data_IF_851602344677
#
_entry.id   IF_851602344677
#
_cell.length_a   1.000
_cell.length_b   1.000
_cell.length_c   1.000
_cell.angle_alpha   90.00
_cell.angle_beta   90.00
_cell.angle_gamma   90.00
#
_symmetry.space_group_name_H-M   'P 1'
#
loop_
_entity.id
_entity.type
_entity.pdbx_description
1 polymer ?
#
# COMPACT_ATOMS: atom_id res chain seq x y z
N UNK A 1 -32.23 7.40 -50.96
CA UNK A 1 -33.17 6.98 -49.95
C UNK A 1 -31.63 6.64 -48.99
N UNK A 2 -31.30 7.16 -48.02
CA UNK A 2 -30.51 7.38 -47.24
C UNK A 2 -31.05 7.47 -45.61
N UNK A 3 -30.22 6.54 -44.97
CA UNK A 3 -30.21 5.95 -43.52
C UNK A 3 -29.81 7.31 -42.96
N UNK A 4 -30.47 7.88 -41.50
CA UNK A 4 -29.35 8.79 -40.39
C UNK A 4 -29.23 7.66 -39.64
N UNK A 5 -27.78 7.60 -39.25
CA UNK A 5 -26.91 7.33 -38.27
C UNK A 5 -27.59 7.71 -36.49
N UNK A 6 -27.21 6.22 -36.26
CA UNK A 6 -27.60 6.54 -34.63
C UNK A 6 -25.64 6.90 -33.98
N UNK A 7 -26.18 8.33 -33.77
CA UNK A 7 -24.85 8.81 -32.56
C UNK A 7 -25.03 8.10 -31.22
N UNK A 8 -24.47 7.50 -30.66
CA UNK A 8 -24.53 6.54 -29.58
C UNK A 8 -24.29 7.70 -28.57
N UNK A 9 -24.77 7.81 -27.62
CA UNK A 9 -24.92 8.82 -26.53
C UNK A 9 -23.62 8.16 -25.59
N UNK A 10 -22.34 9.12 -25.47
CA UNK A 10 -21.72 8.90 -24.70
C UNK A 10 -21.82 9.62 -23.32
N UNK A 11 -22.18 8.43 -22.34
CA UNK A 11 -22.46 8.26 -21.06
C UNK A 11 -21.44 9.32 -20.36
N UNK A 12 -21.77 10.36 -19.95
CA UNK A 12 -20.65 11.52 -19.20
C UNK A 12 -20.64 10.68 -18.03
N UNK A 13 -19.03 10.86 -17.30
CA UNK A 13 -18.21 10.19 -16.25
C UNK A 13 -19.23 10.98 -14.73
N UNK A 14 -19.42 9.92 -14.25
CA UNK A 14 -19.90 10.25 -12.83
C UNK A 14 -19.11 11.14 -11.90
N UNK A 15 -19.42 12.41 -11.71
CA UNK A 15 -18.50 13.18 -11.18
C UNK A 15 -17.87 12.24 -9.89
N UNK A 16 -16.77 12.02 -9.60
CA UNK A 16 -16.14 11.03 -8.68
C UNK A 16 -16.39 11.99 -7.24
N UNK A 17 -16.74 11.02 -6.41
CA UNK A 17 -17.25 11.23 -5.20
C UNK A 17 -16.07 11.90 -5.05
N UNK A 18 -16.13 12.95 -3.81
CA UNK A 18 -14.87 13.44 -3.15
C UNK A 18 -14.37 12.63 -2.06
N UNK A 19 -13.03 11.54 -2.60
CA UNK A 19 -11.97 11.35 -1.59
C UNK A 19 -11.70 11.89 -0.06
N UNK A 20 -12.46 11.46 0.63
CA UNK A 20 -12.34 12.01 2.05
C UNK A 20 -11.20 11.55 2.42
N UNK A 21 -10.49 12.51 3.40
CA UNK A 21 -8.89 12.72 3.76
C UNK A 21 -9.01 11.24 4.56
N UNK A 22 -8.13 10.65 4.39
CA UNK A 22 -8.04 9.29 5.30
C UNK A 22 -7.61 9.62 6.56
N UNK A 23 -8.01 8.93 7.57
CA UNK A 23 -8.16 9.48 9.17
C UNK A 23 -6.65 8.02 9.54
N UNK A 24 -5.57 8.61 10.76
CA UNK A 24 -5.19 7.96 11.58
C UNK A 24 -5.70 6.39 11.66
N UNK A 25 -6.97 6.90 12.66
CA UNK A 25 -7.91 5.70 13.02
C UNK A 25 -8.19 4.56 12.07
N UNK A 26 -8.91 4.97 10.65
CA UNK A 26 -9.30 4.09 9.37
C UNK A 26 -8.36 3.18 9.53
N UNK A 27 -7.11 4.14 9.29
CA UNK A 27 -6.21 3.19 8.94
C UNK A 27 -5.62 1.96 9.85
N UNK A 28 -5.83 2.10 11.32
CA UNK A 28 -5.70 1.38 12.20
C UNK A 28 -6.83 0.24 11.87
N UNK A 29 -7.93 0.48 12.19
CA UNK A 29 -8.97 -0.39 11.74
C UNK A 29 -8.57 -0.91 10.92
N UNK A 30 -8.24 -0.46 9.41
CA UNK A 30 -7.89 -1.83 8.58
C UNK A 30 -7.12 -2.75 8.86
N UNK A 31 -6.15 -1.86 9.50
CA UNK A 31 -4.93 -3.22 9.87
C UNK A 31 -5.42 -3.73 11.30
N UNK A 32 -5.97 -3.59 11.99
CA UNK A 32 -6.68 -4.54 12.67
C UNK A 32 -7.54 -5.98 12.27
N UNK A 33 -8.46 -5.37 10.99
CA UNK A 33 -9.47 -6.03 10.30
C UNK A 33 -8.68 -6.40 9.35
N UNK A 34 -7.25 -6.38 8.73
CA UNK A 34 -6.56 -7.39 8.25
C UNK A 34 -5.80 -8.87 9.04
N UNK A 35 -4.96 -7.91 9.96
CA UNK A 35 -4.70 -9.14 10.97
C UNK A 35 -5.52 -10.26 11.38
N UNK A 36 -7.29 -10.19 11.53
CA UNK A 36 -7.80 -10.94 12.29
C UNK A 36 -8.12 -11.36 11.03
N UNK A 37 -8.57 -11.11 9.86
CA UNK A 37 -9.17 -11.99 8.75
C UNK A 37 -8.07 -12.71 8.59
N UNK A 38 -6.70 -12.44 8.68
CA UNK A 38 -5.47 -13.69 8.12
C UNK A 38 -5.26 -14.34 9.80
N UNK A 39 -5.51 -14.35 10.44
CA UNK A 39 -5.18 -15.16 11.93
C UNK A 39 -6.09 -15.83 11.48
N UNK A 40 -7.45 -15.71 10.95
CA UNK A 40 -8.44 -17.25 10.66
C UNK A 40 -7.95 -18.11 9.76
N UNK A 41 -6.32 -17.96 9.16
CA UNK A 41 -6.55 -19.04 7.94
C UNK A 41 -5.17 -19.62 8.14
N UNK A 42 -5.35 -20.87 7.49
CA UNK A 42 -4.65 -22.08 7.90
C UNK A 42 -3.00 -21.15 7.39
N UNK A 43 -2.85 -19.89 7.03
CA UNK A 43 -1.37 -19.55 6.89
C UNK A 43 -1.26 -18.49 7.61
N UNK A 44 -1.86 -17.90 9.18
CA UNK A 44 -1.28 -17.17 9.61
C UNK A 44 -0.12 -16.72 10.35
N UNK A 45 1.09 -18.05 9.38
CA UNK A 45 2.30 -17.43 10.90
C UNK A 45 3.01 -16.62 9.31
N UNK A 46 2.28 -16.60 8.07
CA UNK A 46 3.30 -15.96 7.21
C UNK A 46 2.44 -14.24 6.93
N UNK A 47 3.65 -13.39 7.57
CA UNK A 47 2.52 -12.17 7.84
C UNK A 47 3.39 -11.29 5.61
N UNK A 48 4.04 -12.05 5.43
CA UNK A 48 4.45 -11.67 4.47
C UNK A 48 3.05 -11.21 3.22
N UNK A 49 2.68 -12.32 2.96
CA UNK A 49 0.95 -12.59 2.17
C UNK A 49 0.09 -11.24 2.37
N UNK A 50 -0.41 -11.42 3.73
CA UNK A 50 -1.10 -9.99 3.77
C UNK A 50 -0.78 -9.05 3.90
N UNK A 51 0.51 -8.88 3.94
CA UNK A 51 1.39 -7.13 4.09
C UNK A 51 1.66 -6.82 2.65
N UNK A 52 1.63 -8.07 1.72
CA UNK A 52 1.78 -7.66 -0.20
C UNK A 52 0.29 -7.64 -0.63
N UNK A 53 -0.41 -8.00 -0.24
CA UNK A 53 -2.02 -7.62 -0.62
C UNK A 53 -2.09 -6.43 -0.18
N UNK A 54 -1.88 -5.74 0.75
CA UNK A 54 -2.09 -4.45 1.32
C UNK A 54 -1.13 -3.92 0.28
N UNK A 55 0.23 -3.85 0.16
CA UNK A 55 0.93 -2.97 -0.52
C UNK A 55 0.38 -3.22 -2.33
N UNK A 56 0.20 -4.08 -2.33
CA UNK A 56 -0.19 -4.63 -3.82
C UNK A 56 -1.69 -3.57 -4.19
N UNK A 57 -2.62 -3.73 -3.24
CA UNK A 57 -3.95 -2.60 -3.53
C UNK A 57 -3.42 -0.98 -3.36
N UNK A 58 -2.48 -1.09 -2.78
CA UNK A 58 -2.18 0.47 -2.25
C UNK A 58 -1.48 1.20 -3.56
N UNK A 59 -0.54 -0.02 -4.19
CA UNK A 59 0.32 0.55 -5.47
C UNK A 59 -0.51 0.11 -6.76
N UNK A 60 -1.68 -0.24 -7.16
CA UNK A 60 -2.15 -0.01 -8.18
C UNK A 60 -1.93 1.42 -9.30
N UNK A 61 -1.54 1.14 -10.30
CA UNK A 61 -1.72 2.06 -11.20
C UNK A 61 -2.63 2.91 -11.66
N UNK A 62 -3.88 2.10 -11.59
CA UNK A 62 -4.97 2.98 -11.93
C UNK A 62 -5.45 3.66 -10.98
N UNK A 63 -5.34 5.39 -10.66
CA UNK A 63 -6.22 6.07 -9.37
C UNK A 63 -7.10 6.94 -10.28
N UNK A 64 -8.02 7.58 -9.12
CA UNK A 64 -9.12 8.35 -9.24
C UNK A 64 -10.33 6.64 -9.38
N UNK A 65 -10.10 5.94 -9.41
CA UNK A 65 -11.18 5.04 -9.82
C UNK A 65 -11.67 3.96 -8.99
N UNK A 66 -11.75 4.03 -7.44
CA UNK A 66 -11.55 3.38 -6.45
C UNK A 66 -13.12 2.17 -6.84
N UNK A 67 -14.04 2.81 -7.09
CA UNK A 67 -15.58 1.81 -6.79
C UNK A 67 -15.40 1.04 -8.55
N UNK A 68 -14.44 1.83 -9.43
CA UNK A 68 -14.18 0.71 -11.04
C UNK A 68 -12.67 -0.56 -10.16
N UNK A 69 -12.14 -0.22 -9.49
CA UNK A 69 -11.51 -1.43 -9.14
C UNK A 69 -11.75 -2.31 -8.16
N UNK A 70 -12.60 -1.99 -7.55
CA UNK A 70 -13.12 -2.26 -6.26
C UNK A 70 -14.57 -3.46 -7.34
N UNK A 71 -15.61 -3.11 -8.10
CA UNK A 71 -15.92 -3.77 -8.59
C UNK A 71 -15.41 -4.84 -9.55
N UNK A 72 -14.39 -4.52 -9.98
CA UNK A 72 -13.56 -5.33 -11.06
C UNK A 72 -12.96 -6.85 -9.69
N UNK A 73 -12.32 -6.21 -8.70
CA UNK A 73 -11.76 -7.33 -7.69
C UNK A 73 -13.15 -7.93 -7.42
N UNK A 74 -14.54 -7.59 -7.08
CA UNK A 74 -15.10 -8.79 -6.85
C UNK A 74 -16.10 -9.60 -7.60
N UNK A 75 -15.90 -9.02 -9.53
CA UNK A 75 -16.17 -10.04 -9.75
C UNK A 75 -15.43 -10.80 -11.00
N UNK A 76 -13.98 -10.74 -9.86
CA UNK A 76 -13.39 -11.99 -10.84
C UNK A 76 -12.86 -13.06 -9.81
N UNK A 77 -12.88 -14.18 -10.37
CA UNK A 77 -12.28 -15.22 -9.51
C UNK A 77 -10.95 -15.31 -9.34
N UNK A 78 -10.85 -15.91 -8.40
CA UNK A 78 -9.09 -16.25 -7.14
C UNK A 78 -7.68 -16.68 -8.31
N UNK A 79 -8.50 -17.28 -9.44
CA UNK A 79 -6.72 -16.97 -10.58
C UNK A 79 -6.47 -15.57 -10.69
N UNK A 80 -7.80 -14.98 -11.19
CA UNK A 80 -7.17 -13.42 -12.08
C UNK A 80 -7.29 -12.13 -11.12
N UNK A 81 -7.69 -12.80 -9.90
CA UNK A 81 -7.04 -11.54 -8.60
C UNK A 81 -5.54 -12.04 -8.50
N UNK A 82 -5.29 -12.92 -8.17
CA UNK A 82 -3.89 -13.46 -7.59
C UNK A 82 -3.01 -13.15 -9.09
N UNK A 83 -3.60 -13.08 -10.21
CA UNK A 83 -2.92 -12.74 -11.16
C UNK A 83 -3.11 -11.46 -11.51
N UNK A 84 -3.98 -10.62 -11.25
CA UNK A 84 -3.60 -9.21 -10.77
C UNK A 84 -2.77 -8.79 -9.78
N UNK A 85 -2.48 -9.33 -8.80
CA UNK A 85 -2.11 -8.91 -7.86
C UNK A 85 -0.16 -9.25 -8.18
N UNK A 86 0.08 -9.80 -8.96
CA UNK A 86 1.25 -9.99 -9.88
C UNK A 86 1.41 -8.86 -10.48
N UNK A 87 0.52 -8.58 -11.29
CA UNK A 87 0.59 -7.91 -12.79
C UNK A 87 0.98 -6.12 -11.78
N UNK A 88 0.26 -5.85 -10.50
CA UNK A 88 0.50 -4.79 -9.56
C UNK A 88 2.62 -4.60 -9.71
N UNK A 89 2.85 -5.80 -9.08
CA UNK A 89 4.65 -5.57 -8.82
C UNK A 89 5.14 -5.94 -10.48
N UNK A 90 4.62 -6.79 -11.00
CA UNK A 90 5.77 -6.92 -12.42
C UNK A 90 5.58 -4.98 -13.11
N UNK A 91 4.29 -4.48 -12.89
CA UNK A 91 4.40 -2.80 -13.56
C UNK A 91 5.41 -1.90 -12.87
N UNK A 92 5.56 -2.38 -10.99
CA UNK A 92 6.83 -1.23 -10.57
C UNK A 92 7.68 -2.30 -10.69
N UNK A 93 8.38 -3.25 -10.67
CA UNK A 93 9.23 -3.62 -11.01
C UNK A 93 10.01 -2.89 -12.38
N UNK A 94 8.91 -2.80 -13.74
CA UNK A 94 9.77 -2.39 -14.90
C UNK A 94 10.07 -1.04 -14.92
N UNK A 95 9.12 -0.61 -13.80
CA UNK A 95 9.17 1.17 -13.55
C UNK A 95 10.59 1.80 -12.72
N UNK A 96 10.85 0.33 -11.87
CA UNK A 96 11.86 0.43 -10.66
C UNK A 96 12.52 -0.84 -10.94
N UNK A 97 13.43 -1.07 -11.48
CA UNK A 97 14.15 -2.25 -11.21
C UNK A 97 15.45 -2.72 -10.46
N UNK A 98 15.88 -1.12 -9.90
CA UNK A 98 16.69 -1.27 -9.02
C UNK A 98 16.14 -1.45 -7.78
N UNK A 99 14.75 -1.72 -7.57
CA UNK A 99 13.68 -1.61 -6.39
C UNK A 99 13.60 -3.39 -6.03
N UNK A 100 14.13 -4.21 -7.14
CA UNK A 100 13.41 -5.30 -7.16
C UNK A 100 13.86 -6.36 -6.20
N UNK A 101 15.45 -6.27 -5.99
CA UNK A 101 15.86 -6.95 -4.17
C UNK A 101 15.03 -6.51 -3.32
N UNK A 102 14.54 -4.77 -2.91
CA UNK A 102 13.89 -4.75 -1.78
C UNK A 102 12.47 -5.29 -1.64
N UNK A 103 11.13 -5.31 -2.94
CA UNK A 103 10.11 -6.04 -3.26
C UNK A 103 10.42 -7.67 -3.15
N UNK A 104 11.38 -8.39 -3.23
CA UNK A 104 11.23 -9.81 -2.79
C UNK A 104 10.51 -10.11 -1.80
N UNK A 105 10.69 -10.11 -0.52
CA UNK A 105 10.08 -10.49 0.63
C UNK A 105 8.48 -10.10 0.51
N UNK A 106 7.88 -9.44 -0.21
CA UNK A 106 6.71 -9.16 -0.41
C UNK A 106 6.15 -10.19 -2.04
N UNK A 107 7.03 -10.37 -2.66
CA UNK A 107 6.43 -10.75 -3.64
C UNK A 107 6.61 -12.48 -3.94
N UNK A 108 7.81 -13.12 -2.94
CA UNK A 108 8.33 -14.46 -3.25
C UNK A 108 6.95 -15.36 -3.08
N UNK A 109 5.94 -14.72 -2.53
CA UNK A 109 5.23 -16.26 -2.51
C UNK A 109 3.85 -16.34 -3.61
N UNK A 110 4.30 -15.47 -4.47
CA UNK A 110 3.57 -15.17 -6.02
C UNK A 110 3.84 -16.45 -6.88
N UNK A 111 5.09 -16.59 -6.35
CA UNK A 111 5.67 -17.55 -7.35
C UNK A 111 6.05 -19.10 -6.50
N UNK A 112 4.87 -19.28 -5.41
CA UNK A 112 5.02 -20.54 -4.57
C UNK A 112 4.07 -21.15 -5.43
N UNK A 113 4.15 -22.08 -5.88
CA UNK A 113 2.92 -23.43 -7.00
C UNK A 113 3.20 -24.74 -5.13
N UNK A 114 1.99 -24.96 -4.61
CA UNK A 114 1.79 -26.15 -4.18
C UNK A 114 0.37 -26.60 -4.03
N UNK A 115 -0.22 -27.82 -3.69
CA UNK A 115 -1.11 -28.31 -3.33
C UNK A 115 -2.08 -27.92 -3.05
N UNK A 116 -1.62 -26.00 -1.90
CA UNK A 116 -2.77 -26.54 -0.92
C UNK A 116 -2.89 -24.79 -1.87
N UNK A 117 -2.78 -24.40 -3.21
CA UNK A 117 -2.91 -23.37 -4.25
C UNK A 117 -4.48 -22.57 -3.54
N UNK A 118 -5.46 -23.67 -4.06
CA UNK A 118 -6.73 -23.36 -4.15
C UNK A 118 -7.09 -22.37 -2.33
N UNK A 119 -6.80 -23.52 -1.51
CA UNK A 119 -6.74 -22.49 -0.11
C UNK A 119 -6.55 -21.35 0.27
N UNK A 120 -5.19 -21.25 -0.39
CA UNK A 120 -4.46 -20.05 -0.26
C UNK A 120 -5.36 -18.96 -1.32
N UNK A 121 -5.43 -18.86 -2.20
CA UNK A 121 -6.20 -18.14 -3.27
C UNK A 121 -7.60 -17.56 -2.48
N UNK A 122 -8.36 -19.05 -1.72
CA UNK A 122 -9.52 -18.12 -0.70
C UNK A 122 -9.19 -17.65 0.24
N UNK A 123 -7.68 -17.58 1.24
CA UNK A 123 -7.61 -16.78 2.20
C UNK A 123 -6.93 -15.69 1.39
N UNK A 124 -6.13 -15.39 0.37
CA UNK A 124 -6.08 -14.21 -0.04
C UNK A 124 -7.32 -13.33 -0.37
N UNK A 125 -7.97 -14.14 -1.19
CA UNK A 125 -9.96 -13.41 -1.52
C UNK A 125 -10.31 -12.45 0.09
N UNK A 126 -10.36 -13.03 1.69
CA UNK A 126 -10.38 -12.96 2.31
C UNK A 126 -10.03 -11.58 2.82
N UNK A 127 -8.53 -11.79 2.48
CA UNK A 127 -7.77 -10.60 2.90
C UNK A 127 -8.02 -9.38 1.99
N UNK A 128 -8.13 -9.36 1.01
CA UNK A 128 -8.40 -8.37 -0.38
C UNK A 128 -10.24 -7.98 0.07
N UNK A 129 -10.99 -8.84 0.16
CA UNK A 129 -12.99 -8.39 0.39
C UNK A 129 -12.32 -7.37 1.72
N UNK A 130 -11.39 -7.59 2.88
CA UNK A 130 -11.11 -7.20 3.95
C UNK A 130 -10.82 -5.76 3.20
N UNK A 131 -9.65 -5.50 2.51
CA UNK A 131 -8.77 -4.08 2.36
C UNK A 131 -10.19 -3.29 1.88
N UNK A 132 -10.83 -3.76 0.76
CA UNK A 132 -11.67 -3.37 -0.18
C UNK A 132 -12.55 -2.57 0.79
N UNK A 133 -13.41 -3.28 1.54
CA UNK A 133 -14.28 -3.46 2.65
C UNK A 133 -14.36 -2.11 3.25
N UNK A 134 -12.47 -1.92 4.07
CA UNK A 134 -12.19 -0.79 4.94
C UNK A 134 -11.47 0.20 4.31
N UNK A 135 -11.64 0.76 2.88
CA UNK A 135 -11.83 1.68 2.17
C UNK A 135 -9.79 2.01 2.04
N UNK A 136 -9.07 1.06 1.43
CA UNK A 136 -8.07 0.64 1.40
C UNK A 136 -7.73 1.89 -0.06
N UNK A 137 -8.80 0.87 -1.38
CA UNK A 137 -8.56 2.15 -2.48
C UNK A 137 -8.98 3.08 -2.61
N UNK A 138 -9.74 4.05 -1.29
CA UNK A 138 -9.78 5.19 -1.38
C UNK A 138 -8.98 5.88 -0.49
N UNK A 139 -8.55 5.05 0.70
CA UNK A 139 -7.13 6.26 0.93
C UNK A 139 -6.01 6.39 0.15
N UNK A 140 -5.44 5.23 -0.81
CA UNK A 140 -4.27 5.12 -1.57
C UNK A 140 -4.63 5.45 -3.15
N UNK A 141 -6.00 5.51 -3.67
CA UNK A 141 -6.45 5.34 -4.97
C UNK A 141 -6.25 6.80 -5.84
N UNK A 142 -5.70 7.97 -4.62
CA UNK A 142 -5.79 9.37 -5.54
C UNK A 142 -4.40 9.83 -6.34
N UNK A 143 -4.89 10.24 -8.11
CA UNK A 143 -3.33 10.38 -8.64
C UNK A 143 -2.55 11.58 -8.29
N UNK A 144 -3.52 12.30 -7.38
CA UNK A 144 -2.33 13.69 -6.21
C UNK A 144 -1.92 12.69 -5.19
N UNK A 145 -0.19 12.98 -5.57
CA UNK A 145 0.78 12.01 -4.39
C UNK A 145 0.48 12.80 -2.65
N UNK A 146 0.38 13.60 -2.35
CA UNK A 146 0.06 14.37 -1.89
C UNK A 146 -1.13 13.25 -0.51
N UNK A 147 -2.43 13.08 -1.49
CA UNK A 147 -3.93 12.80 -1.13
C UNK A 147 -3.04 11.21 -0.61
N UNK A 148 -3.21 9.87 -1.59
CA UNK A 148 -2.62 9.72 -1.67
C UNK A 148 -1.59 8.43 -0.63
N UNK A 149 -0.63 9.46 0.05
CA UNK A 149 0.63 8.90 0.79
C UNK A 149 -0.11 10.04 2.49
N UNK A 150 -1.32 10.58 2.76
CA UNK A 150 -1.55 10.76 4.03
C UNK A 150 -1.38 10.02 5.24
N UNK A 151 -1.78 8.98 4.70
CA UNK A 151 -1.49 7.69 5.70
C UNK A 151 -0.61 6.52 5.39
N UNK A 152 -0.30 5.69 6.73
CA UNK A 152 0.40 4.57 6.53
C UNK A 152 0.01 3.28 6.90
N UNK A 153 -0.58 3.00 5.35
CA UNK A 153 -1.11 1.85 5.90
C UNK A 153 -0.41 0.75 6.17
N UNK A 154 0.47 0.82 5.80
CA UNK A 154 1.95 -0.78 5.37
C UNK A 154 2.65 -0.99 7.22
N UNK A 155 2.52 0.13 7.72
CA UNK A 155 3.33 0.04 9.50
C UNK A 155 2.53 -0.37 10.22
N UNK A 156 1.17 0.34 10.27
CA UNK A 156 -0.04 -0.37 10.72
C UNK A 156 -0.16 -1.89 10.71
N UNK A 157 -0.63 -2.49 9.63
CA UNK A 157 -0.37 -3.64 9.21
C UNK A 157 0.56 -4.00 9.18
N UNK A 158 1.69 -4.49 9.45
CA UNK A 158 3.11 -4.89 9.75
C UNK A 158 2.89 -5.01 11.34
N UNK A 159 2.67 -4.04 11.91
CA UNK A 159 2.15 -3.40 13.26
C UNK A 159 1.64 -4.90 13.71
N UNK A 160 0.14 -4.91 13.25
CA UNK A 160 -1.05 -5.44 13.40
C UNK A 160 -0.99 -7.20 13.56
N UNK A 161 0.26 -7.73 12.25
CA UNK A 161 0.30 -8.67 11.63
C UNK A 161 1.29 -9.58 12.84
N UNK A 162 1.97 -8.71 13.43
CA UNK A 162 3.58 -9.13 14.13
C UNK A 162 2.50 -9.75 15.22
N UNK A 163 2.95 -11.33 15.86
CA UNK A 163 3.23 -11.80 17.36
C UNK A 163 3.59 -10.91 18.50
N UNK A 164 2.76 -10.93 19.32
CA UNK A 164 3.02 -10.23 20.85
C UNK A 164 4.63 -10.37 21.24
N UNK A 165 4.74 -11.80 20.53
CA UNK A 165 6.14 -12.13 20.65
C UNK A 165 7.15 -11.59 20.37
N UNK A 166 6.82 -11.33 18.60
CA UNK A 166 7.73 -11.13 17.67
C UNK A 166 8.45 -9.36 18.15
N UNK A 167 7.21 -8.88 18.61
CA UNK A 167 7.13 -7.33 18.85
C UNK A 167 8.11 -6.98 19.75
N UNK A 168 8.11 -7.97 21.06
CA UNK A 168 9.52 -8.11 21.96
C UNK A 168 10.85 -8.13 21.92
N UNK A 169 10.71 -8.96 21.25
CA UNK A 169 11.98 -9.91 20.78
C UNK A 169 12.66 -9.01 19.26
N UNK A 170 12.11 -8.22 18.49
CA UNK A 170 12.75 -7.17 17.35
C UNK A 170 13.01 -6.02 18.11
N UNK A 171 12.53 -5.33 19.03
CA UNK A 171 12.63 -4.11 19.92
C UNK A 171 11.80 -3.20 18.87
N UNK A 172 10.77 -3.83 18.07
CA UNK A 172 10.49 -3.06 16.76
C UNK A 172 8.95 -1.78 17.88
N UNK A 173 9.08 -0.88 17.88
CA UNK A 173 7.85 -0.39 18.37
C UNK A 173 7.51 1.13 16.94
N UNK A 174 6.39 0.65 16.83
CA UNK A 174 5.83 1.69 15.72
C UNK A 174 6.05 3.11 16.21
N UNK A 175 6.41 3.66 15.74
CA UNK A 175 6.37 5.51 15.43
C UNK A 175 5.50 5.88 15.12
N UNK A 176 4.79 6.22 16.18
CA UNK A 176 3.46 6.79 15.94
C UNK A 176 3.22 8.03 15.17
N UNK A 177 2.01 8.45 14.20
CA UNK A 177 2.02 9.17 12.88
C UNK A 177 2.04 10.45 14.04
N UNK A 178 1.86 10.93 14.93
CA UNK A 178 1.80 12.38 15.46
C UNK A 178 3.49 12.71 15.73
N UNK A 179 4.18 11.56 16.27
CA UNK A 179 5.45 11.57 16.59
C UNK A 179 6.16 11.96 15.05
N UNK A 180 6.17 10.82 14.18
CA UNK A 180 6.76 10.94 12.74
C UNK A 180 6.38 12.57 11.86
N UNK A 181 5.62 12.91 12.34
CA UNK A 181 5.25 14.49 11.49
C UNK A 181 5.64 15.39 12.40
N UNK A 182 5.84 15.22 14.03
CA UNK A 182 6.95 16.23 14.77
C UNK A 182 8.34 16.15 14.09
N UNK A 183 8.63 14.92 13.96
CA UNK A 183 9.87 14.85 13.73
C UNK A 183 10.44 15.28 12.07
N UNK A 184 9.34 14.69 11.26
CA UNK A 184 9.58 15.52 9.57
C UNK A 184 9.58 16.81 10.05
N UNK A 185 9.01 17.71 10.67
CA UNK A 185 8.54 18.88 11.11
C UNK A 185 9.98 19.82 11.53
N UNK A 186 10.34 18.92 12.19
CA UNK A 186 12.00 19.52 13.04
C UNK A 186 13.09 19.22 12.18
N UNK A 187 12.86 18.22 11.34
CA UNK A 187 14.07 17.96 10.01
C UNK A 187 13.99 18.82 8.93
N UNK A 188 12.26 19.50 8.37
CA UNK A 188 12.46 20.00 7.47
C UNK A 188 11.34 21.33 8.03
N UNK A 189 11.75 22.27 8.74
CA UNK A 189 11.53 23.80 8.90
C UNK A 189 11.04 24.33 7.38
N UNK A 190 11.89 24.60 6.82
CA UNK A 190 11.61 24.66 5.47
C UNK A 190 11.67 23.96 4.20
N UNK A 191 11.89 23.92 2.77
CA UNK A 191 12.33 23.21 1.67
C UNK A 191 13.59 22.88 1.87
N UNK A 192 14.05 21.78 1.82
CA UNK A 192 14.90 21.29 1.68
C UNK A 192 16.01 21.55 0.41
N UNK A 193 17.47 21.82 0.20
CA UNK A 193 18.21 21.91 -1.24
C UNK A 193 17.38 20.67 -2.02
N UNK A 194 17.42 20.72 -3.20
CA UNK A 194 17.32 19.80 -3.85
C UNK A 194 18.97 19.25 -4.27
N UNK A 195 18.46 17.33 -3.81
CA UNK A 195 19.67 16.48 -4.29
C UNK A 195 20.09 16.42 -2.55
N UNK A 196 19.43 17.13 -1.80
CA UNK A 196 19.77 16.34 -0.37
C UNK A 196 19.49 15.31 -0.55
N UNK A 197 20.06 13.88 0.76
CA UNK A 197 19.98 12.78 0.70
C UNK A 197 19.52 12.73 2.16
N UNK A 198 18.98 11.75 2.42
CA UNK A 198 18.37 11.66 4.28
C UNK A 198 18.29 10.24 4.18
N UNK A 199 18.64 10.13 5.41
CA UNK A 199 19.48 8.44 5.94
C UNK A 199 18.51 7.99 7.31
N UNK A 200 17.81 7.08 6.86
CA UNK A 200 17.38 6.11 8.15
C UNK A 200 17.82 4.61 8.68
N UNK A 201 18.59 4.79 9.45
CA UNK A 201 19.09 3.54 9.35
C UNK A 201 18.37 2.37 10.09
N UNK A 202 17.58 2.71 11.05
CA UNK A 202 16.32 1.88 11.36
C UNK A 202 14.39 2.27 10.89
N UNK A 203 14.52 1.89 9.57
CA UNK A 203 13.80 2.37 9.19
C UNK A 203 12.37 1.84 8.77
N UNK A 204 12.17 0.71 9.47
CA UNK A 204 10.99 -0.02 9.43
C UNK A 204 10.51 -0.02 8.22
N UNK A 205 9.02 -0.22 8.36
CA UNK A 205 8.21 -0.09 6.53
C UNK A 205 8.38 1.60 6.58
N UNK A 206 9.13 2.81 6.78
CA UNK A 206 9.20 3.75 6.42
C UNK A 206 8.66 5.14 6.63
N UNK A 207 7.37 4.93 7.92
CA UNK A 207 6.87 5.84 8.23
C UNK A 207 7.26 7.16 8.70
N UNK A 208 8.94 7.32 8.73
CA UNK A 208 8.83 8.42 9.16
C UNK A 208 9.58 9.14 7.66
N UNK A 209 9.60 8.32 6.91
CA UNK A 209 10.24 8.89 5.10
C UNK A 209 9.07 9.43 4.61
N UNK A 210 8.15 8.46 4.96
CA UNK A 210 6.22 9.13 4.31
C UNK A 210 5.93 10.03 4.74
N UNK A 211 6.39 10.47 6.75
CA UNK A 211 5.64 11.85 6.70
C UNK A 211 7.19 12.73 6.28
N UNK A 212 8.32 12.77 5.76
CA UNK A 212 9.00 13.95 5.91
C UNK A 212 9.05 14.26 4.00
N UNK A 213 8.28 13.08 3.40
CA UNK A 213 7.92 13.54 2.16
C UNK A 213 6.55 14.31 2.00
N UNK A 214 5.71 13.69 3.37
CA UNK A 214 4.44 14.31 2.94
C UNK A 214 4.86 16.02 3.42
N UNK A 215 5.71 16.29 4.58
CA UNK A 215 6.28 17.56 4.72
C UNK A 215 6.67 18.39 3.66
N UNK A 216 7.81 17.57 2.76
CA UNK A 216 8.20 18.05 1.51
C UNK A 216 7.13 18.77 0.93
N UNK A 217 6.48 17.80 0.41
CA UNK A 217 5.24 18.14 -0.76
C UNK A 217 4.16 19.75 0.12
N UNK A 218 4.18 19.50 1.81
CA UNK A 218 3.51 20.80 2.13
C UNK A 218 4.11 21.82 1.75
N UNK A 219 5.80 21.52 1.58
CA UNK A 219 6.25 22.87 1.57
C UNK A 219 6.72 23.35 -0.13
N UNK A 220 5.79 22.67 -1.14
CA UNK A 220 5.54 23.28 -2.37
C UNK A 220 7.03 21.87 -2.86
N UNK A 221 7.92 21.05 -2.45
CA UNK A 221 8.67 20.25 -3.09
C UNK A 221 8.09 19.18 -3.94
N UNK A 222 9.16 18.48 -4.93
CA UNK A 222 8.96 17.04 -5.08
C UNK A 222 10.27 16.28 -4.48
N UNK A 223 9.37 15.20 -3.72
CA UNK A 223 10.35 13.93 -2.69
C UNK A 223 10.97 13.22 -3.79
N UNK A 224 10.63 13.37 -4.99
CA UNK A 224 11.43 12.43 -6.21
C UNK A 224 12.84 13.51 -6.56
N UNK A 225 12.96 14.96 -5.33
CA UNK A 225 14.46 15.61 -5.85
C UNK A 225 15.28 15.94 -5.08
N UNK A 226 14.48 14.44 -4.25
CA UNK A 226 15.95 13.86 -2.86
C UNK A 226 16.47 12.49 -2.86
N UNK A 227 17.28 11.78 -2.12
CA UNK A 227 17.93 10.61 -2.19
C UNK A 227 17.54 10.07 -0.95
N UNK A 228 17.16 8.89 -1.14
CA UNK A 228 16.42 8.11 0.24
C UNK A 228 17.17 7.00 0.49
N UNK A 229 17.40 6.82 1.70
CA UNK A 229 18.54 5.59 2.10
C UNK A 229 17.64 5.33 3.36
N UNK A 230 16.89 4.19 3.02
CA UNK A 230 16.40 3.14 4.16
C UNK A 230 17.07 1.58 4.55
N UNK A 231 17.38 1.75 5.65
CA UNK A 231 17.77 0.27 6.18
C UNK A 231 17.09 -0.04 7.43
N UNK A 232 16.55 -1.25 7.41
CA UNK A 232 16.45 -2.21 8.38
C UNK A 232 16.79 -3.53 8.29
N UNK A 233 16.84 -4.24 9.86
CA UNK A 233 17.40 -5.46 9.69
C UNK A 233 16.26 -6.70 8.99
N UNK A 234 15.18 -6.18 9.40
CA UNK A 234 13.83 -7.06 9.11
C UNK A 234 13.53 -6.50 7.55
N UNK A 235 13.98 -7.24 6.50
CA UNK A 235 13.79 -7.52 5.08
C UNK A 235 12.46 -7.43 4.55
N UNK A 236 11.08 -7.58 5.74
CA UNK A 236 9.89 -7.60 5.45
C UNK A 236 9.54 -6.35 6.01
N UNK A 237 10.17 -5.58 7.05
CA UNK A 237 10.18 -4.24 6.90
C UNK A 237 10.90 -2.98 5.74
N UNK A 238 11.47 -3.82 5.42
CA UNK A 238 12.20 -2.86 4.26
C UNK A 238 11.55 -3.03 3.01
N UNK A 239 11.13 -3.81 2.60
CA UNK A 239 10.00 -4.18 1.47
C UNK A 239 8.88 -3.02 1.03
#
# INVERSE_FOLDING_TARGET
MATPGLVGAVARPTPARPLRPARHDDVRRLAEAVAEAWRSTPYRSRPDIPLSIVASLALIPSKDCPDEIARTIAGSCDTHLLRGLREVWVHHWVQRPELAPAFGPLMAWLAEDGPDAEDLARSVRKVVDVCVRYGLLEMTGSSDAYRRSQVDVLSWTLTELRSPGARRLLGEFHTPPSVTQLIASMTADGLPPAGERFLEPSGGSGGLFRALAQRIRELGGDPADYGWVLVDIDALAAA
#
